data_IF_341402377775
#
_entry.id   IF_341402377775
#
_cell.length_a   1.000
_cell.length_b   1.000
_cell.length_c   1.000
_cell.angle_alpha   90.00
_cell.angle_beta   90.00
_cell.angle_gamma   90.00
#
_symmetry.space_group_name_H-M   'P 1'
#
loop_
_entity.id
_entity.type
_entity.pdbx_description
1 polymer ?
#
# COMPACT_ATOMS: atom_id res chain seq x y z
N UNK A 1 5.92 -37.19 21.08
CA UNK A 1 6.34 -36.10 19.83
C UNK A 1 5.03 -34.92 19.77
N UNK A 2 5.57 -33.52 20.62
CA UNK A 2 4.67 -32.64 20.58
C UNK A 2 4.24 -32.14 19.00
N UNK A 3 2.48 -32.56 18.34
CA UNK A 3 2.41 -31.57 17.25
C UNK A 3 2.70 -30.24 17.69
N UNK A 4 3.17 -29.35 16.27
CA UNK A 4 3.46 -27.83 16.89
C UNK A 4 2.28 -27.37 17.00
N UNK A 5 1.75 -26.64 17.88
CA UNK A 5 1.02 -25.65 18.40
C UNK A 5 0.58 -25.03 16.87
N UNK A 6 -0.37 -24.70 16.35
CA UNK A 6 -0.98 -24.36 15.22
C UNK A 6 -1.41 -23.40 15.43
N UNK A 7 -0.66 -22.35 15.73
CA UNK A 7 -1.43 -20.98 15.82
C UNK A 7 -2.85 -20.66 15.14
N UNK A 8 -4.06 -20.22 15.26
CA UNK A 8 -4.82 -19.83 14.58
C UNK A 8 -4.53 -18.66 13.66
N UNK A 9 -4.60 -17.75 12.46
CA UNK A 9 -4.02 -16.96 11.82
C UNK A 9 -4.36 -15.67 12.35
N UNK A 10 -5.80 -15.70 13.01
CA UNK A 10 -6.40 -14.35 13.78
C UNK A 10 -5.98 -14.03 15.02
N UNK A 11 -5.10 -15.26 16.14
CA UNK A 11 -4.08 -14.89 17.06
C UNK A 11 -2.82 -14.21 16.35
N UNK A 12 -2.33 -14.87 15.76
CA UNK A 12 -0.66 -14.10 14.78
C UNK A 12 -1.37 -13.10 14.78
N UNK A 13 -1.99 -12.25 13.57
CA UNK A 13 -2.39 -10.64 13.01
C UNK A 13 -2.66 -9.57 14.49
N UNK A 14 -3.44 -10.84 14.99
CA UNK A 14 -3.58 -9.52 16.70
C UNK A 14 -2.81 -9.46 17.39
N UNK A 15 -1.71 -10.54 17.84
CA UNK A 15 -0.12 -10.26 18.15
C UNK A 15 0.55 -9.43 17.59
N UNK A 16 0.49 -9.83 16.53
CA UNK A 16 1.16 -9.04 15.39
C UNK A 16 0.49 -7.31 15.20
N UNK A 17 -0.14 -7.14 15.62
CA UNK A 17 -0.88 -5.89 15.35
C UNK A 17 -0.73 -4.96 16.62
N UNK A 18 -0.73 -5.73 17.62
CA UNK A 18 -0.35 -5.28 19.02
C UNK A 18 0.88 -4.80 19.53
N UNK A 19 2.26 -5.76 18.63
CA UNK A 19 2.97 -5.37 18.88
C UNK A 19 3.89 -5.06 18.04
N UNK A 20 2.88 -4.00 16.75
CA UNK A 20 3.56 -3.31 15.84
C UNK A 20 2.70 -1.96 16.40
N UNK A 21 2.36 -1.81 17.10
CA UNK A 21 1.83 -0.58 17.65
C UNK A 21 2.91 0.67 18.54
N UNK A 22 4.24 0.68 17.76
CA UNK A 22 4.98 1.07 17.79
C UNK A 22 4.72 2.95 17.44
N UNK A 23 4.90 3.71 18.15
CA UNK A 23 4.41 4.79 17.98
C UNK A 23 5.72 5.41 17.38
N UNK A 24 6.52 5.06 17.57
CA UNK A 24 8.31 5.36 16.75
C UNK A 24 8.02 5.01 15.34
N UNK A 25 7.82 3.70 15.38
CA UNK A 25 8.00 3.06 13.67
C UNK A 25 6.49 4.02 12.95
N UNK A 26 5.51 4.14 13.35
CA UNK A 26 4.39 4.57 13.04
C UNK A 26 4.91 6.38 12.63
N UNK A 27 5.30 7.12 13.63
CA UNK A 27 5.65 8.49 13.45
C UNK A 27 7.35 8.25 12.62
N UNK A 28 7.87 7.75 12.20
CA UNK A 28 9.01 7.72 11.20
C UNK A 28 8.68 7.49 10.14
N UNK A 29 7.47 6.36 9.83
CA UNK A 29 7.09 6.30 8.35
C UNK A 29 5.95 7.61 8.13
N UNK A 30 5.56 8.25 8.80
CA UNK A 30 4.59 9.58 8.78
C UNK A 30 5.67 10.87 8.16
N UNK A 31 6.80 10.98 8.94
CA UNK A 31 7.23 11.88 8.92
C UNK A 31 8.38 11.39 6.96
N UNK A 32 8.86 10.43 6.51
CA UNK A 32 9.04 9.82 5.66
C UNK A 32 8.29 10.23 4.52
N UNK A 33 6.54 9.50 4.22
CA UNK A 33 5.88 9.70 3.62
C UNK A 33 5.44 11.11 3.48
N UNK A 34 5.93 12.47 4.26
CA UNK A 34 5.55 13.61 3.67
C UNK A 34 6.57 14.26 2.68
N UNK A 35 7.71 13.32 2.39
CA UNK A 35 8.67 13.81 1.44
C UNK A 35 7.78 13.38 -0.29
N UNK A 36 7.65 12.60 -0.41
CA UNK A 36 6.56 12.13 -1.45
C UNK A 36 5.03 12.86 -1.93
N UNK A 37 4.53 13.02 -0.49
CA UNK A 37 3.72 14.18 -0.50
C UNK A 37 3.72 15.24 -0.63
N UNK A 38 4.88 15.75 -0.24
CA UNK A 38 5.24 17.32 -0.49
C UNK A 38 5.92 17.37 -2.34
N UNK A 39 6.25 16.20 -2.77
CA UNK A 39 6.62 15.93 -4.25
C UNK A 39 5.20 16.62 -4.95
N UNK A 40 4.65 16.03 -4.55
CA UNK A 40 3.56 15.48 -6.17
C UNK A 40 2.61 16.65 -5.56
N UNK A 41 2.06 17.43 -3.85
CA UNK A 41 0.96 17.82 -3.70
C UNK A 41 1.55 19.07 -4.22
N UNK A 42 2.45 19.63 -3.89
CA UNK A 42 3.17 20.87 -3.51
C UNK A 42 2.88 21.77 -4.90
N UNK A 43 3.43 21.31 -5.73
CA UNK A 43 2.91 21.80 -7.57
C UNK A 43 1.76 22.43 -7.59
N UNK A 44 0.82 21.00 -7.54
CA UNK A 44 -0.73 21.27 -7.50
C UNK A 44 -1.46 22.36 -6.48
N UNK A 45 -0.77 22.75 -5.36
CA UNK A 45 -1.09 23.30 -4.15
C UNK A 45 -0.65 25.16 -4.66
N UNK A 46 0.65 25.28 -5.24
CA UNK A 46 0.92 26.60 -5.79
C UNK A 46 0.38 26.45 -7.00
N UNK A 47 -0.42 26.05 -8.46
CA UNK A 47 -1.14 25.86 -9.38
C UNK A 47 -2.15 26.43 -8.51
N UNK A 48 -3.06 25.96 -7.96
CA UNK A 48 -4.35 26.34 -7.69
C UNK A 48 -4.42 27.39 -6.99
N UNK A 49 -3.29 27.79 -6.17
CA UNK A 49 -3.14 29.03 -5.55
C UNK A 49 -3.15 30.29 -6.79
N UNK A 50 -2.30 30.11 -7.66
CA UNK A 50 -2.28 31.24 -8.46
C UNK A 50 -3.58 31.63 -9.48
N UNK A 51 -4.30 30.75 -9.39
CA UNK A 51 -5.47 30.46 -10.22
C UNK A 51 -6.75 31.21 -8.89
N UNK A 52 -6.55 30.69 -8.16
CA UNK A 52 -8.05 30.39 -6.85
C UNK A 52 -7.68 31.36 -5.96
N UNK A 53 -6.82 32.17 -5.57
CA UNK A 53 -6.39 32.92 -4.51
C UNK A 53 -6.71 34.01 -4.88
N UNK A 54 -7.02 34.85 -6.27
CA UNK A 54 -7.63 36.01 -6.12
C UNK A 54 -9.07 36.03 -6.18
N UNK A 55 -9.33 34.64 -6.83
CA UNK A 55 -10.90 34.56 -6.75
C UNK A 55 -12.47 35.12 -5.85
N UNK A 56 -12.71 35.52 -5.72
CA UNK A 56 -13.77 36.22 -5.21
C UNK A 56 -15.12 34.87 -4.47
N UNK A 57 -14.99 33.88 -5.49
CA UNK A 57 -15.90 32.81 -5.12
C UNK A 57 -15.38 31.92 -4.48
N UNK A 58 -13.90 31.60 -4.49
CA UNK A 58 -12.89 30.96 -4.11
C UNK A 58 -13.56 29.87 -2.71
N UNK A 59 -13.45 30.70 -1.43
CA UNK A 59 -14.43 30.18 -0.25
C UNK A 59 -15.77 29.22 -0.81
N UNK A 60 -16.27 29.92 -1.42
CA UNK A 60 -17.65 29.04 -1.80
C UNK A 60 -17.59 27.80 -2.52
N UNK A 61 -16.48 27.52 -3.97
CA UNK A 61 -15.68 26.29 -4.22
C UNK A 61 -15.58 25.71 -3.61
N UNK A 62 -14.68 25.91 -2.34
CA UNK A 62 -13.75 24.99 -1.41
C UNK A 62 -15.19 24.27 -0.93
N UNK A 63 -16.15 25.10 -0.64
CA UNK A 63 -17.22 23.97 0.39
C UNK A 63 -18.51 22.87 -0.24
N UNK A 64 -17.57 23.09 -2.01
CA UNK A 64 -18.97 22.87 -2.82
C UNK A 64 -17.87 21.90 -3.77
N UNK A 65 -16.21 21.49 -3.59
CA UNK A 65 -15.18 20.98 -4.55
C UNK A 65 -15.95 19.35 -4.20
N UNK A 66 -16.44 18.76 -5.46
CA UNK A 66 -16.43 17.46 -5.74
C UNK A 66 -15.67 17.12 -6.51
N UNK A 67 -15.51 15.58 -7.16
CA UNK A 67 -15.25 15.05 -7.87
C UNK A 67 -15.39 15.34 -9.22
N UNK A 68 -16.67 15.91 -9.67
CA UNK A 68 -16.82 15.87 -10.89
C UNK A 68 -15.57 17.26 -11.38
N UNK A 69 -15.75 18.17 -10.32
CA UNK A 69 -15.16 19.34 -10.40
C UNK A 69 -13.46 19.22 -10.67
N UNK A 70 -12.87 18.27 -9.95
CA UNK A 70 -11.61 17.73 -9.71
C UNK A 70 -11.15 17.11 -11.69
N UNK A 71 -12.45 16.42 -11.80
CA UNK A 71 -11.87 15.85 -13.21
C UNK A 71 -12.18 17.14 -14.41
N UNK A 72 -13.09 17.44 -14.33
CA UNK A 72 -13.12 19.13 -15.23
C UNK A 72 -11.35 19.79 -15.53
N UNK A 73 -11.26 19.74 -14.00
CA UNK A 73 -10.23 20.97 -13.60
C UNK A 73 -8.93 19.72 -14.25
N UNK A 74 -8.84 18.76 -14.08
CA UNK A 74 -7.40 18.31 -14.80
C UNK A 74 -8.05 18.23 -16.31
N UNK A 75 -9.10 18.00 -17.23
CA UNK A 75 -8.98 18.11 -18.38
C UNK A 75 -8.52 19.54 -19.02
N UNK A 76 -8.41 20.53 -18.27
CA UNK A 76 -8.39 22.06 -18.41
C UNK A 76 -7.39 22.06 -18.31
N UNK A 77 -6.42 21.60 -17.45
CA UNK A 77 -5.10 21.49 -17.53
C UNK A 77 -4.28 20.67 -18.66
N UNK A 78 -5.27 19.89 -19.45
CA UNK A 78 -3.93 18.95 -19.81
C UNK A 78 -3.74 19.30 -20.97
N UNK A 79 -3.17 20.56 -21.25
CA UNK A 79 -1.62 20.81 -21.89
C UNK A 79 -0.46 20.84 -21.28
N UNK A 80 0.80 21.84 -21.16
CA UNK A 80 1.63 21.91 -20.97
C UNK A 80 2.09 21.89 -19.17
N UNK A 81 0.86 22.30 -18.67
CA UNK A 81 0.80 22.57 -17.26
C UNK A 81 0.77 20.85 -16.56
N UNK A 82 -0.54 20.14 -17.78
CA UNK A 82 -0.88 18.59 -16.85
C UNK A 82 0.43 17.94 -17.19
N UNK A 83 1.37 18.22 -17.95
CA UNK A 83 2.59 17.46 -17.87
C UNK A 83 3.82 17.29 -16.83
N UNK A 84 3.65 18.92 -16.89
CA UNK A 84 4.21 19.12 -15.63
C UNK A 84 3.57 18.58 -14.22
N UNK A 85 2.49 18.54 -14.08
CA UNK A 85 1.93 17.92 -12.71
C UNK A 85 2.03 16.37 -13.20
N UNK A 86 2.07 16.14 -14.24
CA UNK A 86 2.24 14.47 -14.20
C UNK A 86 3.37 13.95 -13.82
N UNK A 87 4.71 14.94 -14.24
CA UNK A 87 5.95 14.53 -13.70
C UNK A 87 6.18 14.36 -12.27
N UNK A 88 5.18 15.47 -11.96
CA UNK A 88 5.42 15.45 -10.61
C UNK A 88 4.64 14.80 -9.43
N UNK A 89 3.41 14.32 -9.98
CA UNK A 89 3.35 13.41 -9.54
C UNK A 89 4.00 11.86 -9.48
N UNK A 90 4.65 11.53 -11.11
CA UNK A 90 5.09 10.21 -11.18
C UNK A 90 6.95 10.29 -10.48
N UNK A 91 7.23 11.90 -10.08
CA UNK A 91 8.52 11.49 -9.17
C UNK A 91 7.68 11.52 -8.08
N UNK A 92 6.95 11.44 -7.41
CA UNK A 92 6.35 11.33 -6.02
C UNK A 92 6.12 9.98 -5.98
N UNK A 93 5.34 9.43 -6.74
CA UNK A 93 5.85 8.05 -6.94
C UNK A 93 6.92 6.80 -7.04
N UNK A 94 7.93 7.60 -7.91
CA UNK A 94 9.34 7.35 -7.55
C UNK A 94 9.98 7.10 -6.50
N UNK A 95 10.08 8.55 -5.69
CA UNK A 95 10.57 8.61 -4.47
C UNK A 95 9.58 7.64 -3.69
N UNK A 96 8.41 7.16 -3.70
CA UNK A 96 7.44 6.76 -2.43
C UNK A 96 8.34 4.78 -2.99
N UNK A 97 8.10 4.51 -4.46
CA UNK A 97 8.50 3.06 -4.27
C UNK A 97 10.43 3.41 -3.92
N UNK A 98 11.17 4.27 -4.26
CA UNK A 98 12.87 4.23 -3.87
C UNK A 98 12.95 4.38 -2.05
N UNK A 99 11.65 4.76 -1.40
CA UNK A 99 11.39 4.76 0.12
C UNK A 99 11.13 3.30 0.74
N UNK A 100 10.48 2.93 -0.11
CA UNK A 100 9.76 1.23 0.22
C UNK A 100 10.38 0.29 0.78
N UNK A 101 11.83 -0.02 0.04
CA UNK A 101 12.57 -0.97 0.71
C UNK A 101 13.04 -0.69 2.25
N UNK A 102 13.73 0.55 2.46
CA UNK A 102 14.38 1.28 3.34
C UNK A 102 12.72 0.82 4.62
N UNK A 103 11.26 1.74 4.15
CA UNK A 103 10.79 1.53 5.26
C UNK A 103 10.16 -0.02 5.42
N UNK A 104 10.18 -1.29 4.81
CA UNK A 104 10.09 -2.45 5.02
C UNK A 104 11.22 -2.84 5.62
N UNK A 105 12.52 -2.75 5.65
CA UNK A 105 14.12 -2.65 6.73
C UNK A 105 13.35 -2.01 8.02
N UNK A 106 13.16 -1.15 8.29
CA UNK A 106 12.81 -0.60 9.61
C UNK A 106 11.74 -1.64 10.53
N UNK A 107 10.36 -2.01 9.70
CA UNK A 107 9.75 -2.77 9.84
C UNK A 107 10.47 -4.39 10.81
N UNK A 108 11.53 -4.88 9.49
CA UNK A 108 12.12 -6.21 10.23
C UNK A 108 13.10 -5.67 11.23
N UNK A 109 13.66 -4.64 11.56
CA UNK A 109 14.55 -4.56 12.56
C UNK A 109 13.10 -4.26 13.85
N UNK A 110 12.29 -3.82 13.96
CA UNK A 110 11.00 -4.05 15.09
C UNK A 110 10.56 -5.22 14.90
N UNK A 111 10.48 -6.27 14.14
CA UNK A 111 9.94 -7.23 14.30
C UNK A 111 11.29 -8.16 14.86
N UNK A 112 12.64 -8.14 14.99
CA UNK A 112 13.40 -8.72 15.73
C UNK A 112 14.19 -7.59 16.86
N UNK A 113 13.86 -6.85 17.21
CA UNK A 113 14.52 -6.32 18.49
C UNK A 113 13.54 -7.03 19.86
N UNK A 114 14.17 -7.14 20.51
CA UNK A 114 13.47 -7.62 22.19
C UNK A 114 12.66 -7.01 22.80
N UNK A 115 13.16 -5.38 22.78
CA UNK A 115 12.87 -4.40 23.44
C UNK A 115 12.57 -2.98 22.13
N UNK A 116 11.61 -2.14 22.34
CA UNK A 116 11.55 -0.98 21.58
C UNK A 116 12.54 -0.47 20.90
N UNK A 117 12.19 -0.59 19.80
CA UNK A 117 13.55 0.68 18.74
C UNK A 117 13.57 1.51 18.89
N UNK A 118 14.44 2.73 19.27
CA UNK A 118 14.18 3.69 19.02
C UNK A 118 14.57 4.46 18.11
N UNK A 119 14.78 5.67 17.33
CA UNK A 119 14.74 5.94 16.01
C UNK A 119 16.28 5.82 15.43
N UNK A 120 17.08 6.01 15.50
CA UNK A 120 18.22 5.67 15.68
C UNK A 120 18.61 4.18 14.82
N UNK A 121 18.29 3.22 16.22
CA UNK A 121 18.12 1.76 15.43
C UNK A 121 17.09 1.17 14.64
N UNK A 122 15.49 1.83 14.44
CA UNK A 122 15.11 1.94 12.67
C UNK A 122 15.79 2.37 11.89
N UNK A 123 16.22 3.54 11.79
CA UNK A 123 16.63 4.18 10.54
C UNK A 123 18.37 3.66 10.32
N UNK A 124 19.29 3.46 11.19
CA UNK A 124 20.27 2.77 10.60
C UNK A 124 19.91 1.68 10.32
N UNK A 125 19.06 0.54 11.67
CA UNK A 125 18.81 -0.88 10.67
C UNK A 125 17.67 -1.18 9.44
N UNK A 126 17.08 -0.14 8.78
CA UNK A 126 16.55 -0.09 7.87
C UNK A 126 17.48 0.32 6.79
N UNK A 127 18.62 1.33 7.04
CA UNK A 127 19.64 1.50 5.81
C UNK A 127 20.44 0.32 5.64
N UNK A 128 20.99 -0.43 6.52
CA UNK A 128 21.35 -2.10 6.78
C UNK A 128 20.49 -2.53 5.36
N UNK A 129 19.31 -3.02 5.53
CA UNK A 129 18.88 -3.84 5.24
C UNK A 129 18.08 -3.50 3.84
N UNK A 130 18.29 -2.22 3.38
CA UNK A 130 17.80 -1.63 2.45
C UNK A 130 18.19 -2.37 1.03
N UNK A 131 19.51 -2.53 0.77
CA UNK A 131 20.22 -3.17 -0.48
C UNK A 131 19.54 -4.67 -0.67
N UNK A 132 18.94 -5.36 0.12
CA UNK A 132 18.28 -7.00 -0.02
C UNK A 132 16.94 -6.43 -0.52
N UNK A 133 16.17 -5.30 0.50
CA UNK A 133 14.51 -5.36 0.03
C UNK A 133 14.46 -4.64 -1.39
N UNK A 134 15.59 -3.65 -1.75
CA UNK A 134 15.72 -3.14 -3.00
C UNK A 134 15.60 -4.13 -3.94
N UNK A 135 16.63 -5.09 -3.65
CA UNK A 135 16.97 -6.05 -5.04
C UNK A 135 15.52 -7.25 -5.13
N UNK A 136 14.72 -7.39 -4.04
CA UNK A 136 13.26 -7.72 -3.79
C UNK A 136 12.56 -6.42 -4.39
N UNK A 137 12.66 -5.60 -4.39
CA UNK A 137 11.67 -4.45 -4.85
C UNK A 137 11.38 -4.73 -6.37
N UNK A 138 12.91 -4.51 -6.81
CA UNK A 138 13.07 -5.04 -8.07
C UNK A 138 12.27 -6.13 -8.96
N UNK A 139 12.93 -7.82 -7.72
CA UNK A 139 11.94 -8.45 -8.46
C UNK A 139 10.87 -9.14 -8.35
N UNK A 140 9.59 -8.10 -7.34
CA UNK A 140 8.50 -7.60 -7.40
C UNK A 140 7.76 -7.28 -8.41
N UNK A 141 9.18 -6.28 -9.34
CA UNK A 141 8.08 -5.60 -10.81
C UNK A 141 7.85 -6.94 -11.82
N UNK A 142 8.42 -7.95 -11.81
CA UNK A 142 8.13 -9.25 -12.29
C UNK A 142 6.92 -10.00 -12.34
N UNK A 143 6.41 -10.37 -10.99
CA UNK A 143 4.91 -11.15 -10.74
C UNK A 143 4.15 -9.87 -10.99
N UNK A 144 4.22 -8.94 -10.78
CA UNK A 144 3.52 -7.53 -10.50
C UNK A 144 3.00 -7.09 -12.01
N UNK A 145 4.14 -7.20 -12.82
CA UNK A 145 3.98 -7.30 -14.43
C UNK A 145 3.12 -8.13 -15.07
N UNK A 146 3.65 -9.26 -14.69
CA UNK A 146 2.49 -10.52 -15.21
C UNK A 146 1.44 -10.19 -15.15
N UNK A 147 0.84 -10.14 -13.39
CA UNK A 147 -0.25 -9.65 -13.29
C UNK A 147 -1.20 -9.01 -13.77
N UNK A 148 -0.29 -7.67 -14.27
CA UNK A 148 -0.89 -6.55 -15.08
C UNK A 148 -1.41 -6.82 -16.61
N UNK A 149 -0.38 -7.73 -17.36
CA UNK A 149 -0.38 -8.57 -18.21
C UNK A 149 -1.69 -9.32 -18.78
N UNK A 150 -1.39 -10.14 -17.77
CA UNK A 150 -3.11 -11.42 -17.60
C UNK A 150 -4.09 -10.33 -17.23
N UNK A 151 -4.20 -8.92 -16.70
CA UNK A 151 -5.51 -8.55 -16.31
C UNK A 151 -5.95 -7.68 -17.67
N UNK A 152 -4.83 -6.99 -18.56
CA UNK A 152 -5.13 -6.54 -19.25
C UNK A 152 -5.65 -7.52 -21.00
N UNK A 153 -4.98 -8.41 -20.46
CA UNK A 153 -5.27 -9.76 -21.61
C UNK A 153 -6.74 -10.16 -21.00
N UNK A 154 -7.34 -10.34 -19.88
CA UNK A 154 -8.77 -10.75 -19.55
C UNK A 154 -9.82 -9.69 -19.86
N UNK A 155 -9.18 -8.24 -19.47
CA UNK A 155 -9.91 -7.03 -20.46
C UNK A 155 -10.25 -7.03 -21.50
N UNK A 156 -9.32 -7.19 -22.68
CA UNK A 156 -9.24 -6.79 -23.79
C UNK A 156 -10.42 -8.22 -24.34
N UNK A 157 -10.46 -9.29 -23.54
CA UNK A 157 -11.16 -10.34 -24.06
C UNK A 157 -12.52 -9.95 -23.64
N UNK A 158 -12.90 -9.83 -22.53
CA UNK A 158 -13.66 -8.94 -21.89
C UNK A 158 -14.41 -7.80 -22.87
N UNK A 159 -14.02 -7.10 -23.78
CA UNK A 159 -14.34 -6.41 -24.11
C UNK A 159 -14.65 -6.56 -25.64
N UNK A 160 -13.99 -7.54 -25.96
CA UNK A 160 -14.01 -8.21 -27.27
C UNK A 160 -15.16 -8.91 -27.43
N UNK A 161 -16.33 -9.49 -25.92
CA UNK A 161 -16.87 -10.83 -25.90
C UNK A 161 -18.10 -9.66 -25.67
N UNK A 162 -18.09 -7.89 -24.89
CA UNK A 162 -18.94 -7.64 -25.26
C UNK A 162 -19.30 -7.35 -26.40
N UNK A 163 -18.98 -6.59 -27.40
CA UNK A 163 -19.02 -6.14 -28.38
C UNK A 163 -19.82 -7.22 -29.21
N UNK A 164 -19.59 -8.35 -28.97
CA UNK A 164 -20.42 -9.73 -29.76
C UNK A 164 -21.73 -9.98 -29.13
N UNK A 165 -21.77 -10.00 -27.74
CA UNK A 165 -23.42 -9.87 -26.75
C UNK A 165 -24.25 -9.46 -27.44
N UNK A 166 -25.36 -9.87 -27.60
CA UNK A 166 -26.96 -9.09 -27.76
C UNK A 166 -27.27 -8.61 -26.18
N UNK A 167 -26.97 -9.39 -24.88
CA UNK A 167 -27.75 -8.82 -23.85
C UNK A 167 -26.72 -8.00 -22.93
N UNK A 168 -27.26 -7.07 -22.76
CA UNK A 168 -26.02 -6.14 -21.69
C UNK A 168 -25.43 -6.79 -20.42
N UNK A 169 -26.26 -7.49 -20.14
CA UNK A 169 -26.55 -8.25 -18.90
C UNK A 169 -25.06 -9.19 -19.26
N UNK A 170 -24.69 -9.89 -20.21
CA UNK A 170 -24.31 -11.01 -20.43
C UNK A 170 -22.60 -10.28 -20.58
N UNK A 171 -22.25 -9.11 -21.25
CA UNK A 171 -21.37 -8.70 -21.01
C UNK A 171 -20.87 -7.81 -19.88
N UNK A 172 -21.69 -7.34 -19.30
CA UNK A 172 -21.43 -7.15 -17.39
C UNK A 172 -20.83 -8.19 -16.67
N UNK A 173 -21.43 -9.40 -16.34
CA UNK A 173 -20.97 -10.36 -16.12
C UNK A 173 -19.24 -10.97 -16.67
N UNK A 174 -19.44 -11.26 -17.62
CA UNK A 174 -18.07 -10.87 -18.06
C UNK A 174 -16.82 -9.61 -17.83
N UNK A 175 -17.44 -8.75 -17.90
CA UNK A 175 -16.37 -8.37 -17.50
C UNK A 175 -16.06 -8.11 -15.91
N UNK A 176 -17.08 -8.37 -14.73
CA UNK A 176 -16.70 -8.68 -13.52
C UNK A 176 -16.34 -10.26 -13.34
N UNK A 177 -16.07 -11.08 -14.06
CA UNK A 177 -15.30 -12.42 -14.03
C UNK A 177 -13.57 -11.64 -14.65
N UNK A 178 -13.63 -10.88 -15.75
CA UNK A 178 -12.15 -10.71 -16.09
C UNK A 178 -11.62 -9.34 -14.53
N UNK A 179 -12.34 -8.80 -13.82
CA UNK A 179 -12.01 -7.85 -12.75
C UNK A 179 -11.79 -8.98 -11.52
N UNK A 180 -12.39 -9.91 -11.12
CA UNK A 180 -12.41 -10.98 -10.05
C UNK A 180 -11.16 -11.77 -10.74
N UNK A 181 -10.83 -12.39 -11.65
CA UNK A 181 -10.21 -13.11 -12.54
C UNK A 181 -8.68 -12.06 -11.92
N UNK A 182 -8.48 -10.95 -12.61
CA UNK A 182 -7.45 -9.91 -12.69
C UNK A 182 -6.80 -9.61 -11.14
N UNK A 183 -8.29 -9.39 -9.85
CA UNK A 183 -8.15 -8.99 -8.69
C UNK A 183 -7.36 -10.27 -7.79
N UNK A 184 -8.17 -11.62 -8.22
CA UNK A 184 -7.53 -12.94 -7.77
C UNK A 184 -5.98 -12.92 -8.20
N UNK A 185 -5.31 -12.75 -9.40
CA UNK A 185 -3.78 -13.07 -9.84
C UNK A 185 -3.02 -11.83 -9.10
N UNK A 186 -3.78 -10.78 -9.06
CA UNK A 186 -2.91 -9.54 -8.10
C UNK A 186 -2.88 -9.92 -6.72
N UNK A 187 -3.37 -10.49 -6.33
CA UNK A 187 -3.75 -11.07 -4.33
C UNK A 187 -2.68 -12.22 -4.47
N UNK A 188 -2.76 -13.15 -5.09
CA UNK A 188 -1.41 -14.14 -5.32
C UNK A 188 -0.42 -13.48 -5.63
N UNK A 189 -0.07 -12.67 -6.57
CA UNK A 189 1.35 -12.42 -7.29
C UNK A 189 2.08 -11.01 -6.01
N UNK A 190 0.86 -11.10 -5.13
CA UNK A 190 1.63 -9.58 -3.88
C UNK A 190 1.81 -10.28 -2.75
N UNK A 191 0.57 -11.37 -2.33
CA UNK A 191 0.97 -12.51 -1.59
C UNK A 191 2.19 -13.19 -1.55
N UNK A 192 2.52 -13.48 -2.86
CA UNK A 192 3.87 -13.91 -2.61
C UNK A 192 5.07 -13.06 -2.33
N UNK A 193 5.07 -12.42 -3.16
CA UNK A 193 5.80 -10.73 -3.02
C UNK A 193 6.13 -10.75 -1.45
N UNK A 194 4.94 -10.72 -0.28
CA UNK A 194 4.93 -9.92 0.99
C UNK A 194 5.58 -11.57 1.79
N UNK A 195 5.24 -12.55 1.06
CA UNK A 195 5.93 -13.75 2.02
C UNK A 195 7.25 -13.82 1.72
N UNK A 196 7.69 -13.44 0.44
CA UNK A 196 8.80 -13.83 0.03
C UNK A 196 10.05 -12.47 0.89
N UNK A 197 9.35 -11.03 1.19
CA UNK A 197 9.83 -9.94 2.10
C UNK A 197 10.13 -10.83 3.29
N UNK A 198 8.83 -11.70 3.90
CA UNK A 198 9.13 -12.04 5.58
C UNK A 198 10.53 -13.22 5.46
N UNK A 199 10.16 -14.24 4.40
CA UNK A 199 11.91 -15.33 4.44
C UNK A 199 13.17 -14.27 4.80
N UNK A 200 12.91 -13.11 3.87
CA UNK A 200 14.21 -12.11 3.67
C UNK A 200 14.51 -11.33 4.77
N UNK A 201 13.77 -10.91 5.44
CA UNK A 201 13.43 -9.94 6.73
C UNK A 201 13.49 -11.10 7.58
N UNK A 202 13.41 -12.33 7.78
CA UNK A 202 13.79 -13.20 9.36
C UNK A 202 14.82 -13.80 9.00
N UNK A 203 15.31 -14.46 8.24
CA UNK A 203 16.58 -15.62 8.07
C UNK A 203 17.49 -14.31 7.12
N UNK A 204 18.93 -13.49 8.27
CA UNK A 204 19.35 -13.05 7.40
C UNK A 204 20.57 -13.38 7.09
N UNK A 205 20.69 -15.09 6.73
CA UNK A 205 21.98 -15.84 6.25
C UNK A 205 21.56 -15.55 4.65
N UNK A 206 20.47 -15.47 4.13
CA UNK A 206 19.87 -15.23 2.75
C UNK A 206 20.19 -14.18 2.41
N UNK A 207 20.71 -14.16 1.44
CA UNK A 207 21.01 -12.21 0.29
C UNK A 207 20.22 -12.66 -1.41
N UNK A 208 19.88 -13.56 -1.61
CA UNK A 208 19.47 -13.76 -2.78
C UNK A 208 17.48 -13.86 -2.59
N UNK A 209 17.10 -12.44 -3.75
CA UNK A 209 15.66 -12.12 -3.69
C UNK A 209 15.02 -13.30 -4.54
N UNK A 210 15.48 -13.96 -5.21
CA UNK A 210 14.74 -14.68 -5.85
C UNK A 210 14.76 -16.46 -5.26
N UNK A 211 15.71 -16.71 -4.78
CA UNK A 211 15.36 -17.70 -3.60
C UNK A 211 14.67 -17.58 -2.53
N UNK A 212 14.49 -16.55 -1.92
CA UNK A 212 13.15 -15.82 -0.89
C UNK A 212 12.12 -15.94 -1.45
N UNK A 213 11.76 -15.31 -2.53
CA UNK A 213 10.59 -15.34 -3.54
C UNK A 213 9.52 -16.72 -3.92
N UNK A 214 11.09 -17.37 -4.24
CA UNK A 214 10.82 -18.93 -4.57
C UNK A 214 9.97 -19.47 -3.11
N UNK A 215 10.69 -19.52 -2.02
CA UNK A 215 9.91 -20.03 -0.65
C UNK A 215 8.64 -19.35 -0.48
N UNK A 216 8.66 -17.80 -0.81
CA UNK A 216 7.40 -17.47 -0.84
C UNK A 216 6.22 -18.03 -1.46
N UNK A 217 6.26 -18.07 -2.30
CA UNK A 217 5.43 -19.14 -3.56
C UNK A 217 4.92 -20.41 -2.68
N UNK A 218 6.34 -21.21 -2.44
CA UNK A 218 6.38 -22.81 -2.27
C UNK A 218 5.43 -22.37 -0.25
N UNK A 219 5.79 -21.46 0.16
CA UNK A 219 4.75 -21.74 1.42
C UNK A 219 3.30 -21.51 1.27
N UNK A 220 3.04 -20.43 0.05
CA UNK A 220 1.75 -20.29 -0.45
C UNK A 220 1.12 -21.31 -0.75
N UNK A 221 1.81 -22.24 -1.84
CA UNK A 221 1.51 -23.18 -1.84
C UNK A 221 1.53 -24.42 -0.98
N UNK A 222 2.27 -24.82 0.05
CA UNK A 222 2.11 -25.87 1.13
C UNK A 222 0.82 -25.24 2.07
N UNK A 223 0.68 -24.05 2.54
CA UNK A 223 -0.38 -23.33 3.45
C UNK A 223 -0.93 -21.89 3.23
N UNK A 224 -2.01 -22.53 2.01
CA UNK A 224 -2.69 -21.14 1.25
C UNK A 224 -3.65 -20.71 2.23
N UNK A 225 -4.11 -21.82 2.99
CA UNK A 225 -4.88 -20.67 3.92
C UNK A 225 -4.59 -20.07 5.18
N UNK A 226 -3.24 -20.61 5.61
CA UNK A 226 -2.70 -19.22 6.27
C UNK A 226 -1.70 -18.28 5.81
N UNK A 227 -1.50 -17.93 4.71
CA UNK A 227 -0.87 -17.21 4.37
C UNK A 227 -1.66 -16.09 3.74
N UNK A 228 -2.89 -16.39 3.00
CA UNK A 228 -3.97 -15.88 2.77
C UNK A 228 -4.74 -15.14 3.95
N UNK A 229 -4.73 -16.00 4.75
CA UNK A 229 -5.86 -15.66 5.94
C UNK A 229 -5.05 -14.63 6.73
N UNK A 230 -3.57 -14.68 7.50
CA UNK A 230 -2.89 -13.76 7.50
C UNK A 230 -2.84 -12.28 6.89
N UNK A 231 -2.76 -12.19 5.45
CA UNK A 231 -2.65 -11.46 4.29
C UNK A 231 -3.97 -10.59 4.48
N UNK A 232 -5.39 -11.18 4.50
CA UNK A 232 -6.55 -10.98 4.15
C UNK A 232 -7.06 -10.31 5.93
N UNK A 233 -7.12 -10.53 6.69
CA UNK A 233 -7.14 -10.27 8.44
C UNK A 233 -6.73 -9.27 8.35
N UNK A 234 -5.20 -9.32 8.36
CA UNK A 234 -4.35 -7.80 8.78
C UNK A 234 -4.99 -6.67 7.63
N UNK A 235 -5.11 -6.90 5.99
CA UNK A 235 -5.97 -5.97 5.12
C UNK A 235 -7.04 -5.93 5.46
N UNK A 236 -8.01 -6.65 6.18
CA UNK A 236 -9.20 -6.06 6.52
C UNK A 236 -9.26 -5.49 7.99
N UNK A 237 -8.67 -5.76 8.70
CA UNK A 237 -8.31 -4.85 9.95
C UNK A 237 -7.73 -3.98 9.57
N UNK A 238 -7.22 -3.33 8.69
CA UNK A 238 -6.56 -2.00 8.66
C UNK A 238 -7.55 -1.26 7.54
N UNK A 239 -8.30 -1.86 6.59
CA UNK A 239 -9.37 -1.04 6.02
C UNK A 239 -10.56 -1.32 6.74
N UNK A 240 -10.66 -1.87 8.15
CA UNK A 240 -12.07 -1.45 8.81
C UNK A 240 -11.78 0.09 9.80
N UNK A 241 -10.34 0.64 10.27
CA UNK A 241 -10.27 1.97 10.53
C UNK A 241 -9.92 2.76 9.64
N UNK A 242 -9.04 2.36 8.55
CA UNK A 242 -9.34 3.43 7.32
C UNK A 242 -10.49 3.79 6.42
N UNK A 243 -11.64 3.19 6.68
CA UNK A 243 -12.60 3.55 5.58
C UNK A 243 -13.12 4.47 6.45
N UNK A 244 -13.65 4.42 7.88
CA UNK A 244 -14.39 5.57 8.52
C UNK A 244 -13.27 6.25 8.21
N UNK A 245 -11.97 6.74 8.43
CA UNK A 245 -11.45 7.84 8.61
C UNK A 245 -11.52 8.65 7.29
N UNK A 246 -10.90 8.09 5.97
CA UNK A 246 -11.78 7.99 4.58
C UNK A 246 -12.62 9.09 4.25
N UNK A 247 -14.26 8.16 4.96
CA UNK A 247 -15.54 8.69 4.86
C UNK A 247 -15.35 9.85 5.98
N UNK A 248 -14.58 9.98 7.26
CA UNK A 248 -14.70 11.33 7.38
C UNK A 248 -14.16 12.29 7.25
N UNK A 249 -13.05 11.53 6.45
CA UNK A 249 -12.14 12.94 5.45
C UNK A 249 -13.22 13.67 4.66
N UNK A 250 -13.98 12.65 3.98
CA UNK A 250 -14.70 13.18 2.60
C UNK A 250 -15.74 14.44 3.32
N UNK A 251 -16.28 13.93 4.94
CA UNK A 251 -17.35 15.19 5.44
C UNK A 251 -16.72 16.21 5.54
N UNK A 252 -15.75 16.33 6.20
CA UNK A 252 -14.72 17.05 6.66
C UNK A 252 -13.97 18.41 6.13
N UNK A 253 -15.09 19.52 5.16
CA UNK A 253 -14.91 21.05 4.23
C UNK A 253 -13.54 21.11 5.02
N UNK A 254 -12.20 21.23 4.40
CA UNK A 254 -10.99 21.88 4.74
C UNK A 254 -11.61 23.45 4.85
N UNK A 255 -12.51 24.26 5.39
CA UNK A 255 -12.90 25.56 5.08
C UNK A 255 -12.34 26.03 6.83
N UNK A 256 -11.81 27.24 6.47
CA UNK A 256 -11.03 27.51 8.21
C UNK A 256 -9.82 26.97 8.80
N UNK A 257 -9.10 27.31 9.38
CA UNK A 257 -8.64 26.94 10.42
C UNK A 257 -8.93 25.62 10.79
N UNK A 258 -10.10 25.50 11.60
CA UNK A 258 -10.20 24.18 12.68
C UNK A 258 -10.78 22.72 11.42
N UNK A 259 -11.51 22.73 10.43
CA UNK A 259 -11.37 22.55 9.17
C UNK A 259 -10.21 21.93 8.79
N UNK A 260 -9.25 22.67 7.85
CA UNK A 260 -8.33 22.38 7.50
C UNK A 260 -7.62 21.62 8.63
N UNK A 261 -7.12 21.92 9.75
CA UNK A 261 -6.17 21.05 10.96
C UNK A 261 -7.43 19.48 10.68
N UNK A 262 -8.33 19.61 10.99
CA UNK A 262 -9.35 18.10 11.11
C UNK A 262 -9.01 17.58 9.82
N UNK A 263 -9.11 18.36 8.87
CA UNK A 263 -9.03 17.55 7.53
C UNK A 263 -7.48 16.78 7.47
N UNK A 264 -6.42 17.70 7.67
CA UNK A 264 -4.88 17.47 7.97
C UNK A 264 -4.65 16.28 9.00
N UNK A 265 -5.69 16.20 10.08
CA UNK A 265 -5.18 15.18 11.11
C UNK A 265 -6.28 14.17 10.60
N UNK A 266 -7.21 13.94 9.95
CA UNK A 266 -7.77 13.09 9.40
C UNK A 266 -6.74 11.78 8.71
N UNK A 267 -6.50 12.94 7.37
CA UNK A 267 -5.65 12.55 6.51
C UNK A 267 -4.30 11.99 7.32
N UNK A 268 -3.92 12.33 7.97
CA UNK A 268 -2.55 11.95 8.51
C UNK A 268 -2.95 10.48 9.18
N UNK A 269 -4.03 10.28 10.35
CA UNK A 269 -4.01 8.76 10.96
C UNK A 269 -4.45 8.04 9.39
N UNK A 270 -5.60 8.19 8.86
CA UNK A 270 -5.71 7.30 7.29
C UNK A 270 -4.09 6.91 6.90
N UNK A 271 -3.16 7.62 6.57
CA UNK A 271 -1.71 6.98 6.17
C UNK A 271 -1.16 6.59 7.56
N UNK A 272 -1.30 6.72 8.84
CA UNK A 272 -0.96 5.95 9.79
C UNK A 272 -1.26 4.54 9.99
N UNK A 273 -2.66 4.33 9.94
CA UNK A 273 -3.20 2.90 9.57
C UNK A 273 -2.68 2.19 8.37
N UNK A 274 -2.47 2.92 7.21
CA UNK A 274 -1.91 2.22 6.23
C UNK A 274 -0.31 1.73 6.34
N UNK A 275 0.38 2.45 7.17
CA UNK A 275 1.64 1.87 7.32
C UNK A 275 1.44 1.12 8.78
N UNK A 276 0.76 1.03 9.34
CA UNK A 276 0.59 0.11 10.64
C UNK A 276 0.12 -1.46 10.12
N UNK A 277 -1.04 -0.62 9.36
CA UNK A 277 -1.66 -2.49 8.62
C UNK A 277 -0.55 -3.22 7.75
N UNK A 278 -0.03 -2.49 6.80
CA UNK A 278 1.81 -2.93 6.18
C UNK A 278 2.56 -4.21 7.84
N UNK A 279 2.66 -2.74 8.55
CA UNK A 279 3.69 -3.67 9.29
C UNK A 279 3.18 -4.88 10.06
N UNK A 280 1.93 -5.00 10.30
CA UNK A 280 1.00 -6.01 11.03
C UNK A 280 1.28 -6.73 10.19
N UNK A 281 1.03 -7.08 8.76
CA UNK A 281 1.27 -7.86 7.54
C UNK A 281 2.22 -9.20 7.50
N UNK A 282 3.27 -8.19 7.81
CA UNK A 282 4.81 -8.25 7.76
C UNK A 282 5.25 -8.76 8.71
N UNK A 283 4.73 -8.33 9.89
CA UNK A 283 4.82 -9.30 11.17
C UNK A 283 4.17 -10.26 11.59
N UNK A 284 3.64 -10.54 11.25
CA UNK A 284 2.49 -12.09 11.17
C UNK A 284 3.01 -12.84 9.75
N UNK A 285 3.25 -12.12 8.44
CA UNK A 285 3.80 -13.23 7.78
C UNK A 285 5.10 -13.68 8.59
N UNK A 286 6.16 -12.70 9.11
CA UNK A 286 7.11 -13.03 9.49
C UNK A 286 6.99 -13.96 10.54
N UNK A 287 5.96 -14.18 11.75
CA UNK A 287 5.61 -15.12 12.92
C UNK A 287 5.18 -16.82 12.08
N UNK A 288 4.47 -16.19 10.74
CA UNK A 288 4.58 -17.91 10.04
C UNK A 288 5.21 -18.14 9.33
N UNK A 289 6.59 -17.65 8.90
CA UNK A 289 7.74 -18.22 8.59
C UNK A 289 8.30 -18.98 9.59
N UNK A 290 9.02 -17.61 10.48
CA UNK A 290 9.32 -18.36 11.98
C UNK A 290 9.25 -19.59 12.20
N UNK A 291 7.73 -20.14 12.17
CA UNK A 291 7.60 -21.66 12.63
C UNK A 291 8.19 -22.68 11.63
N UNK A 292 8.78 -21.70 10.75
CA UNK A 292 8.81 -22.73 9.20
C UNK A 292 10.66 -23.12 9.17
N UNK A 293 11.50 -22.59 9.95
CA UNK A 293 12.47 -22.36 10.04
C UNK A 293 13.10 -23.65 11.51
N UNK A 294 14.07 -24.18 10.64
CA UNK A 294 14.25 -25.41 11.45
C UNK A 294 15.06 -24.95 13.38
#
# INVERSE_FOLDING_TARGET
MNAPIRWPAAAIVIGSARHMLQWRLVLLWLLVLWLPTAIAALPIARLLGTQLDYAVQAPQWASQFDGIALAELVNVFAGSVGTALGSAALLGVAFSLLLSPWLTGTVFVAIRAHTEPGFTALIVGGVKEYGRFLRMLLWSLLPMGITVAIYVGLSGMADDYADKAVLEADAKHVRWLALAGGGFFLLLAHASVETGRAWLGIDLSRHSAIRAWWRGCRLLLRRPFSVLGIYLLSTALAALIYLPLLLARAHTPAVGALGLLGAFVLTQLAVAVMAWGRAVRLAGLGALVRQQLP
#
